data_IF_538603355278
#
_entry.id   IF_538603355278
#
_cell.length_a   1.000
_cell.length_b   1.000
_cell.length_c   1.000
_cell.angle_alpha   90.00
_cell.angle_beta   90.00
_cell.angle_gamma   90.00
#
_symmetry.space_group_name_H-M   'P 1'
#
loop_
_entity.id
_entity.type
_entity.pdbx_description
1 polymer ?
#
# COMPACT_ATOMS: atom_id res chain seq x y z
N UNK A 1 14.33 -22.81 -36.01
CA UNK A 1 13.20 -22.07 -36.17
C UNK A 1 12.06 -21.67 -35.22
N UNK A 2 11.50 -23.65 -35.18
CA UNK A 2 10.35 -23.39 -34.32
C UNK A 2 10.90 -22.94 -32.68
N UNK A 3 11.37 -22.97 -32.02
CA UNK A 3 11.92 -22.75 -30.70
C UNK A 3 12.09 -20.55 -30.94
N UNK A 4 12.68 -20.17 -31.52
CA UNK A 4 12.57 -18.87 -31.77
C UNK A 4 10.89 -17.80 -31.85
N UNK A 5 10.62 -19.03 -32.57
CA UNK A 5 8.73 -18.31 -32.91
C UNK A 5 7.73 -18.42 -31.46
N UNK A 6 8.49 -19.27 -30.44
CA UNK A 6 7.70 -19.41 -29.36
C UNK A 6 7.96 -18.80 -28.17
N UNK A 7 9.32 -18.79 -28.31
CA UNK A 7 9.74 -17.57 -27.51
C UNK A 7 9.86 -15.88 -27.32
N UNK A 8 9.50 -15.58 -28.61
CA UNK A 8 9.56 -14.42 -29.54
C UNK A 8 8.26 -13.72 -28.77
N UNK A 9 7.07 -14.21 -28.43
CA UNK A 9 5.88 -13.70 -27.54
C UNK A 9 6.03 -13.48 -26.31
N UNK A 10 6.37 -14.45 -25.81
CA UNK A 10 7.22 -14.07 -24.36
C UNK A 10 7.77 -13.18 -23.64
N UNK A 11 9.24 -12.57 -24.50
CA UNK A 11 9.94 -11.62 -24.73
C UNK A 11 9.19 -10.80 -24.91
N UNK A 12 8.50 -10.15 -26.06
CA UNK A 12 7.82 -9.08 -26.05
C UNK A 12 6.41 -8.57 -24.77
N UNK A 13 6.22 -9.49 -24.31
CA UNK A 13 5.01 -9.88 -23.28
C UNK A 13 6.08 -8.82 -21.89
N UNK A 14 7.58 -9.59 -21.88
CA UNK A 14 7.56 -9.26 -20.83
C UNK A 14 8.55 -7.68 -21.15
N UNK A 15 9.10 -7.44 -22.22
CA UNK A 15 9.40 -6.05 -22.76
C UNK A 15 7.88 -5.10 -22.17
N UNK A 16 7.00 -5.51 -22.94
CA UNK A 16 5.99 -4.67 -22.82
C UNK A 16 5.51 -3.94 -21.74
N UNK A 17 5.44 -5.18 -20.88
CA UNK A 17 5.43 -5.53 -19.44
C UNK A 17 6.28 -4.05 -18.33
N UNK A 18 7.80 -4.68 -18.88
CA UNK A 18 8.92 -3.50 -18.43
C UNK A 18 8.75 -2.16 -18.52
N UNK A 19 7.74 -1.96 -19.87
CA UNK A 19 7.69 -0.30 -20.41
C UNK A 19 7.09 -0.05 -19.99
N UNK A 20 5.34 -0.80 -19.86
CA UNK A 20 4.51 -0.40 -18.98
C UNK A 20 4.57 0.36 -17.41
N UNK A 21 5.59 -0.95 -16.56
CA UNK A 21 6.03 -0.28 -15.24
C UNK A 21 7.05 0.98 -15.83
N UNK A 22 8.00 0.92 -16.42
CA UNK A 22 8.53 2.37 -16.41
C UNK A 22 7.46 3.18 -17.13
N UNK A 23 6.88 3.10 -17.53
CA UNK A 23 5.66 4.44 -17.75
C UNK A 23 5.22 5.04 -16.75
N UNK A 24 4.36 3.83 -15.95
CA UNK A 24 3.85 3.72 -14.58
C UNK A 24 4.69 4.52 -13.65
N UNK A 25 5.38 3.98 -13.49
CA UNK A 25 7.29 5.38 -12.99
C UNK A 25 7.61 6.21 -13.05
N UNK A 26 7.29 7.20 -14.23
CA UNK A 26 7.27 8.04 -14.72
C UNK A 26 6.11 8.95 -14.51
N UNK A 27 4.78 8.10 -14.32
CA UNK A 27 3.97 9.31 -14.18
C UNK A 27 3.22 9.19 -13.15
N UNK A 28 4.20 8.08 -11.87
CA UNK A 28 3.73 8.54 -10.72
C UNK A 28 3.84 9.27 -9.98
N UNK A 29 2.82 10.28 -9.82
CA UNK A 29 2.73 11.59 -9.20
C UNK A 29 3.55 11.47 -8.02
N UNK A 30 4.94 11.86 -7.87
CA UNK A 30 6.03 12.09 -7.13
C UNK A 30 5.59 12.94 -5.66
N UNK A 31 4.12 13.69 -5.70
CA UNK A 31 3.98 14.69 -4.83
C UNK A 31 3.52 13.68 -3.35
N UNK A 32 3.53 12.69 -3.50
CA UNK A 32 3.26 12.01 -1.79
C UNK A 32 4.67 11.10 -1.78
N UNK A 33 5.89 11.64 -2.46
CA UNK A 33 6.92 10.48 -2.06
C UNK A 33 8.04 11.79 -2.04
N UNK A 34 8.40 12.83 -0.63
CA UNK A 34 9.28 13.80 -0.82
C UNK A 34 10.39 14.00 -0.79
N UNK A 35 11.30 11.97 -1.14
CA UNK A 35 12.40 11.94 -1.32
C UNK A 35 12.79 11.42 -2.66
N UNK A 36 11.39 10.97 -3.46
CA UNK A 36 11.54 9.87 -4.23
C UNK A 36 11.14 7.98 -3.57
N UNK A 37 10.60 7.60 -4.48
CA UNK A 37 10.10 6.26 -4.38
C UNK A 37 11.43 5.21 -4.05
N UNK A 38 11.16 4.82 -2.50
CA UNK A 38 12.09 3.66 -2.29
C UNK A 38 12.43 2.57 -2.99
N UNK A 39 13.66 2.36 -2.98
CA UNK A 39 14.50 1.33 -3.82
C UNK A 39 15.01 0.63 -3.26
N UNK A 40 15.48 -0.85 -3.54
CA UNK A 40 15.84 -1.83 -2.91
C UNK A 40 17.44 -1.31 -3.24
N UNK A 41 18.25 -1.19 -1.95
CA UNK A 41 19.55 -0.62 -2.10
C UNK A 41 20.65 -1.70 -3.40
N UNK A 42 20.17 -3.11 -3.82
CA UNK A 42 20.63 -3.88 -4.35
C UNK A 42 20.43 -4.47 -5.37
N UNK A 43 20.26 -4.84 -6.58
CA UNK A 43 19.24 -5.30 -7.88
C UNK A 43 18.67 -6.71 -7.35
N UNK A 44 20.17 -7.55 -6.87
CA UNK A 44 19.57 -8.40 -6.67
C UNK A 44 18.66 -9.18 -5.54
N UNK A 45 18.60 -7.95 -4.50
CA UNK A 45 17.63 -8.56 -3.48
C UNK A 45 15.79 -8.40 -3.78
N UNK A 46 15.71 -9.29 -4.56
CA UNK A 46 14.38 -9.81 -5.39
C UNK A 46 13.58 -9.29 -4.62
N UNK A 47 13.78 -9.78 -3.01
CA UNK A 47 12.61 -9.78 -1.86
C UNK A 47 12.04 -8.54 -1.27
N UNK A 48 12.76 -7.76 -2.02
CA UNK A 48 12.99 -6.09 -1.79
C UNK A 48 12.50 -5.30 -2.77
N UNK A 49 12.15 -5.67 -4.18
CA UNK A 49 11.47 -5.79 -5.36
C UNK A 49 9.90 -5.25 -5.21
N UNK A 50 9.43 -3.93 -4.94
CA UNK A 50 8.13 -3.55 -5.39
C UNK A 50 7.44 -3.11 -6.45
N UNK A 51 6.53 -4.10 -6.33
CA UNK A 51 5.52 -3.33 -7.21
C UNK A 51 5.02 -2.21 -6.94
N UNK A 52 4.72 -0.90 -7.01
CA UNK A 52 4.40 0.13 -6.94
C UNK A 52 2.55 0.22 -7.18
N UNK A 53 1.65 0.09 -6.42
CA UNK A 53 0.56 0.05 -6.09
C UNK A 53 -0.30 1.70 -5.86
N UNK A 54 -0.81 2.50 -6.80
CA UNK A 54 -1.45 2.99 -6.37
C UNK A 54 -2.94 3.22 -6.25
N UNK A 55 -3.07 4.02 -4.51
CA UNK A 55 -4.69 3.85 -4.01
C UNK A 55 -5.06 5.26 -4.53
N UNK A 56 -6.42 5.34 -3.62
CA UNK A 56 -6.77 6.70 -3.43
C UNK A 56 -6.17 7.16 -2.23
N UNK A 57 -5.47 8.43 -2.33
CA UNK A 57 -4.66 8.76 -1.16
C UNK A 57 -3.68 8.49 -0.37
N UNK A 58 -2.72 7.54 -1.14
CA UNK A 58 -1.50 6.59 -0.87
C UNK A 58 -1.46 5.78 -2.06
N UNK A 59 0.28 5.47 -1.61
CA UNK A 59 0.79 4.60 -2.29
C UNK A 59 1.32 3.27 -1.75
N UNK A 60 1.38 2.32 -2.40
CA UNK A 60 2.10 0.93 -1.85
C UNK A 60 3.65 0.41 -2.67
N UNK A 61 4.15 0.56 -2.08
CA UNK A 61 5.44 -0.86 -2.83
C UNK A 61 5.24 -2.09 -1.98
N UNK A 62 4.59 -3.02 -2.78
CA UNK A 62 4.02 -4.24 -2.54
C UNK A 62 5.10 -5.11 -2.98
N UNK A 63 5.62 -6.29 -1.88
CA UNK A 63 6.56 -7.06 -2.45
C UNK A 63 6.19 -8.25 -3.15
N UNK A 64 5.79 -8.91 -4.05
CA UNK A 64 5.14 -10.11 -4.44
C UNK A 64 5.87 -11.14 -3.60
N UNK A 65 7.57 -11.32 -3.39
CA UNK A 65 7.83 -12.59 -3.37
C UNK A 65 6.97 -12.62 -1.25
N UNK A 66 7.71 -11.64 -0.86
CA UNK A 66 6.82 -11.98 0.31
C UNK A 66 5.65 -11.93 1.02
N UNK A 67 4.55 -11.35 -0.43
CA UNK A 67 3.58 -11.39 0.27
C UNK A 67 3.05 -10.39 1.14
N UNK A 68 3.78 -9.29 1.07
CA UNK A 68 3.71 -8.29 2.03
C UNK A 68 4.11 -6.62 1.89
N UNK A 69 3.06 -5.47 2.12
CA UNK A 69 4.06 -4.25 2.03
C UNK A 69 5.20 -4.17 2.39
N UNK A 70 5.89 -3.31 2.10
CA UNK A 70 6.93 -2.97 2.40
C UNK A 70 7.41 -1.53 2.62
N UNK A 71 6.50 -0.87 2.17
CA UNK A 71 6.43 0.72 2.56
C UNK A 71 4.88 1.13 2.08
N UNK A 72 4.62 2.39 2.32
CA UNK A 72 3.07 3.40 2.28
C UNK A 72 3.74 4.27 2.75
N UNK A 73 3.45 5.41 1.62
CA UNK A 73 3.46 6.86 1.20
C UNK A 73 1.76 7.49 0.96
N UNK A 74 1.75 8.68 1.79
CA UNK A 74 0.69 9.72 2.13
C UNK A 74 0.97 11.11 2.47
N UNK A 75 0.52 11.92 2.20
CA UNK A 75 0.32 13.03 2.57
C UNK A 75 -0.81 13.20 3.34
N UNK A 76 -0.58 13.86 4.80
CA UNK A 76 -1.65 14.32 5.86
C UNK A 76 -2.07 16.08 5.34
N UNK A 77 -2.58 16.08 6.01
CA UNK A 77 -3.43 17.88 5.92
C UNK A 77 -4.52 17.73 6.82
N UNK A 78 -4.83 19.03 6.77
CA UNK A 78 -5.83 19.34 7.93
C UNK A 78 -7.51 18.31 7.17
N UNK A 79 -7.80 17.74 8.30
CA UNK A 79 -9.26 17.30 8.03
C UNK A 79 -9.94 17.64 7.13
N UNK A 80 -10.41 16.73 5.80
CA UNK A 80 -11.75 17.45 5.23
C UNK A 80 -12.96 16.71 5.35
N UNK A 81 -13.10 15.77 5.89
CA UNK A 81 -14.28 14.80 6.32
C UNK A 81 -14.26 14.94 7.56
N UNK A 82 -15.75 14.75 8.09
CA UNK A 82 -16.00 14.41 9.55
C UNK A 82 -15.26 13.17 9.62
N UNK A 83 -15.48 12.67 11.29
CA UNK A 83 -15.25 11.34 11.75
C UNK A 83 -15.99 10.36 11.04
N UNK A 84 -15.35 9.03 10.71
CA UNK A 84 -16.26 8.04 9.75
C UNK A 84 -17.52 7.42 10.68
N UNK A 85 -18.50 7.56 10.59
CA UNK A 85 -19.35 6.51 11.23
C UNK A 85 -18.63 4.80 11.88
N UNK A 86 -18.56 4.48 10.08
CA UNK A 86 -17.93 3.01 10.88
C UNK A 86 -16.88 2.63 9.68
N UNK A 87 -17.10 1.36 9.55
CA UNK A 87 -15.87 0.62 8.93
C UNK A 87 -16.56 0.83 7.94
N UNK A 88 -15.90 0.20 6.20
CA UNK A 88 -16.39 -0.27 5.05
C UNK A 88 -17.14 -1.71 5.32
N UNK A 89 -18.11 -1.74 4.61
CA UNK A 89 -19.03 -2.83 5.04
C UNK A 89 -18.12 -4.35 4.64
N UNK A 90 -17.61 -4.05 3.20
CA UNK A 90 -16.49 -5.32 2.50
C UNK A 90 -15.58 -5.75 3.65
N UNK A 91 -15.66 -4.28 4.49
CA UNK A 91 -13.89 -4.73 5.14
C UNK A 91 -12.87 -5.30 4.85
N UNK A 92 -11.69 -6.13 5.54
CA UNK A 92 -10.73 -6.34 4.31
C UNK A 92 -10.76 -7.46 3.12
N UNK A 93 -10.45 -6.58 2.18
CA UNK A 93 -10.39 -7.78 0.86
C UNK A 93 -9.17 -7.87 0.32
N UNK A 94 -8.31 -8.77 -0.45
CA UNK A 94 -7.79 -9.39 -1.38
C UNK A 94 -7.94 -8.04 -2.48
N UNK A 95 -6.57 -7.68 -3.39
CA UNK A 95 -6.30 -6.93 -3.69
C UNK A 95 -5.80 -7.65 -5.42
N UNK A 96 -6.50 -7.71 -6.19
CA UNK A 96 -6.14 -8.39 -7.53
C UNK A 96 -5.56 -7.83 -8.12
N UNK A 97 -4.66 -6.56 -8.14
CA UNK A 97 -3.28 -5.88 -8.81
C UNK A 97 -1.92 -6.84 -8.38
N UNK A 98 -2.40 -7.70 -7.34
CA UNK A 98 -0.62 -8.64 -7.08
C UNK A 98 -1.37 -9.63 -7.18
N UNK A 99 -0.43 -10.41 -7.96
CA UNK A 99 0.26 -11.66 -8.61
C UNK A 99 -0.19 -13.20 -7.25
N UNK A 100 0.17 -12.57 -6.57
CA UNK A 100 0.47 -13.55 -5.06
C UNK A 100 -1.17 -13.34 -3.88
N UNK A 101 -1.54 -12.34 -4.12
CA UNK A 101 -3.14 -12.00 -4.00
C UNK A 101 -3.31 -12.60 -2.62
N UNK A 102 -2.57 -11.96 -1.26
CA UNK A 102 -2.92 -12.43 -0.06
C UNK A 102 -4.35 -11.88 0.61
N UNK A 103 -4.95 -13.18 1.11
CA UNK A 103 -6.32 -13.03 1.46
C UNK A 103 -6.45 -12.59 2.69
N UNK A 104 -7.63 -12.05 3.14
CA UNK A 104 -8.03 -11.40 4.64
C UNK A 104 -7.75 -12.83 5.27
N UNK A 105 -7.86 -13.85 5.20
CA UNK A 105 -7.85 -14.62 6.06
C UNK A 105 -6.13 -15.44 6.24
N UNK A 106 -5.20 -14.67 5.63
CA UNK A 106 -4.00 -15.33 5.73
C UNK A 106 -3.25 -15.10 7.43
N UNK A 107 -3.99 -14.35 8.51
CA UNK A 107 -3.32 -14.10 9.78
C UNK A 107 -3.98 -15.46 10.54
N UNK A 108 -5.36 -15.70 10.14
CA UNK A 108 -5.83 -16.26 11.12
C UNK A 108 -5.26 -17.85 11.80
N UNK A 109 -5.65 -17.11 13.29
CA UNK A 109 -4.87 -18.28 13.82
C UNK A 109 -3.68 -18.37 13.99
N UNK A 110 -2.91 -16.89 13.88
CA UNK A 110 -1.40 -16.87 13.66
C UNK A 110 -1.05 -16.39 14.95
N UNK A 111 -1.71 -15.22 15.83
CA UNK A 111 -1.74 -14.58 16.81
C UNK A 111 -1.04 -13.20 16.32
N UNK A 112 -1.26 -13.04 15.10
CA UNK A 112 -1.00 -12.00 14.28
C UNK A 112 -2.35 -11.26 14.23
N UNK A 113 -2.32 -9.74 14.33
CA UNK A 113 -3.43 -8.90 13.29
C UNK A 113 -3.95 -8.25 12.01
N UNK A 114 -4.30 -7.98 11.45
CA UNK A 114 -4.79 -7.35 10.13
C UNK A 114 -3.83 -5.70 10.71
N UNK A 115 -2.65 -5.34 10.32
CA UNK A 115 -2.40 -4.11 10.69
C UNK A 115 -2.29 -2.98 9.44
N UNK A 116 -2.70 -1.88 9.71
CA UNK A 116 -2.77 -0.77 8.24
C UNK A 116 -1.30 -0.29 8.50
N UNK A 117 -0.90 -0.43 6.94
CA UNK A 117 0.47 0.59 7.13
C UNK A 117 -0.52 2.09 7.00
N UNK A 118 -0.91 2.81 6.25
CA UNK A 118 -1.96 3.55 5.83
C UNK A 118 -2.93 3.34 6.78
N UNK A 119 -3.15 4.03 7.51
CA UNK A 119 -3.86 4.38 8.22
C UNK A 119 -5.66 4.32 8.00
N UNK A 120 -6.79 3.55 8.59
CA UNK A 120 -8.01 4.04 7.88
C UNK A 120 -8.90 5.01 8.42
N UNK A 121 -8.33 5.74 9.26
CA UNK A 121 -9.04 6.83 10.10
C UNK A 121 -8.38 7.61 9.57
N UNK A 122 -7.01 8.06 9.18
CA UNK A 122 -6.59 9.28 8.46
C UNK A 122 -6.71 9.65 6.80
N UNK A 123 -6.96 8.07 6.20
CA UNK A 123 -7.47 8.27 5.05
C UNK A 123 -8.68 8.44 4.73
N UNK A 124 -9.85 8.02 5.44
CA UNK A 124 -10.64 8.86 5.79
C UNK A 124 -11.12 9.86 5.93
N UNK A 125 -10.01 10.88 6.97
CA UNK A 125 -10.19 11.77 7.17
C UNK A 125 -9.50 13.18 5.84
N UNK A 126 -8.40 12.77 5.51
CA UNK A 126 -7.63 13.45 4.52
C UNK A 126 -8.24 13.33 3.40
N UNK A 127 -8.51 12.38 2.89
CA UNK A 127 -8.98 11.45 1.44
C UNK A 127 -10.15 11.07 1.15
N UNK A 128 -11.21 11.00 2.00
CA UNK A 128 -12.73 10.26 1.41
C UNK A 128 -12.71 8.89 2.02
N UNK A 129 -14.13 8.58 1.69
CA UNK A 129 -14.44 7.30 1.99
C UNK A 129 -13.57 6.63 1.12
N UNK A 130 -13.46 6.52 -0.44
CA UNK A 130 -12.48 5.69 -1.30
C UNK A 130 -11.44 5.35 -0.78
N UNK A 131 -10.54 5.81 -0.41
CA UNK A 131 -9.07 5.94 0.59
C UNK A 131 -8.98 5.15 1.65
N UNK A 132 -10.08 5.48 2.21
CA UNK A 132 -10.89 4.64 3.10
C UNK A 132 -10.88 2.97 2.78
N UNK A 133 -11.90 2.94 1.96
CA UNK A 133 -12.05 1.53 1.32
C UNK A 133 -10.60 0.92 0.69
N UNK A 134 -9.75 1.72 0.18
CA UNK A 134 -8.61 1.22 -0.31
C UNK A 134 -7.56 0.62 0.80
N UNK A 135 -7.57 1.37 1.92
CA UNK A 135 -6.63 1.20 3.23
C UNK A 135 -6.89 -0.40 3.51
N UNK A 136 -8.71 -1.06 3.32
CA UNK A 136 -8.49 -2.26 3.11
C UNK A 136 -8.04 -3.28 2.49
N UNK A 137 -7.73 -2.83 1.58
CA UNK A 137 -6.68 -3.48 0.86
C UNK A 137 -5.90 -4.78 1.26
N UNK A 138 -5.62 -5.60 1.64
CA UNK A 138 -4.60 -6.44 1.70
C UNK A 138 -3.31 -6.19 1.29
N UNK A 139 -2.93 -5.71 0.01
CA UNK A 139 -1.50 -4.70 0.01
C UNK A 139 -1.29 -3.80 0.66
N UNK A 140 -1.96 -2.95 1.56
CA UNK A 140 -1.57 -2.16 2.53
C UNK A 140 -1.32 -2.90 4.01
N UNK A 141 -1.69 -4.17 4.13
CA UNK A 141 -2.02 -4.82 5.63
C UNK A 141 -0.56 -5.34 5.94
N UNK A 142 0.01 -5.29 7.13
CA UNK A 142 0.92 -6.24 7.15
C UNK A 142 1.06 -7.00 8.62
N UNK A 143 1.14 -8.20 9.10
CA UNK A 143 1.11 -9.24 10.11
C UNK A 143 1.51 -7.87 11.86
N UNK A 144 0.57 -7.89 12.50
CA UNK A 144 1.14 -7.09 13.30
C UNK A 144 0.71 -7.90 14.62
N UNK A 145 1.74 -7.91 15.92
CA UNK A 145 1.27 -7.91 16.87
C UNK A 145 0.12 -7.40 17.57
N UNK A 146 -0.73 -7.92 18.61
CA UNK A 146 -1.66 -7.44 18.73
C UNK A 146 -1.50 -5.85 20.18
N UNK A 147 -0.83 -5.97 20.71
CA UNK A 147 -0.25 -5.31 21.80
C UNK A 147 0.69 -3.41 20.29
N UNK A 148 1.24 -4.03 19.38
CA UNK A 148 1.83 -3.04 18.20
C UNK A 148 0.34 -2.13 17.75
N UNK A 149 -0.26 -2.95 17.12
CA UNK A 149 -1.28 -2.65 16.40
C UNK A 149 -2.30 -2.04 16.93
N UNK A 150 -2.94 -2.16 18.70
CA UNK A 150 -3.68 -1.87 19.07
C UNK A 150 -3.38 -0.84 20.18
N UNK A 151 -2.15 -0.19 20.74
CA UNK A 151 -1.71 0.62 21.44
C UNK A 151 -0.58 1.48 20.69
N UNK A 152 0.47 0.90 20.50
CA UNK A 152 1.67 1.84 20.27
C UNK A 152 1.04 2.64 18.43
N UNK A 153 1.05 1.56 17.48
CA UNK A 153 0.32 1.97 16.71
C UNK A 153 -0.50 3.22 16.82
N UNK A 154 -1.96 2.27 16.90
CA UNK A 154 -3.13 3.66 16.79
C UNK A 154 -2.83 4.39 17.79
N UNK A 155 -2.06 4.51 19.23
CA UNK A 155 -1.67 5.65 19.54
C UNK A 155 -0.86 6.95 19.26
N UNK A 156 0.12 5.96 17.77
CA UNK A 156 0.84 7.31 16.83
C UNK A 156 0.05 7.98 15.66
N UNK A 157 -1.02 7.29 15.40
CA UNK A 157 -2.05 7.47 14.45
C UNK A 157 -3.15 8.53 15.30
N UNK A 158 -3.37 8.38 16.10
CA UNK A 158 -4.14 9.30 17.59
C UNK A 158 -3.34 10.60 17.50
N UNK A 159 -2.61 10.57 17.92
CA UNK A 159 -1.07 12.08 18.36
C UNK A 159 -1.59 12.54 16.88
N UNK A 160 -0.89 11.98 15.90
CA UNK A 160 -0.77 12.52 14.25
C UNK A 160 -1.86 13.56 13.76
N UNK A 161 -2.98 12.65 13.58
CA UNK A 161 -4.21 13.36 13.38
C UNK A 161 -4.99 14.43 14.81
N UNK A 162 -4.83 14.09 15.82
CA UNK A 162 -5.68 14.58 16.30
C UNK A 162 -5.02 15.92 17.18
N UNK A 163 -3.45 15.98 17.21
CA UNK A 163 -2.53 16.95 18.05
C UNK A 163 -1.24 17.56 17.01
N UNK A 164 -0.78 16.51 16.03
CA UNK A 164 0.02 17.54 15.17
C UNK A 164 -0.39 18.27 13.77
N UNK A 165 -1.20 17.70 12.98
CA UNK A 165 -1.80 18.41 12.28
C UNK A 165 -2.96 19.36 12.57
N UNK A 166 -3.85 19.57 13.43
CA UNK A 166 -4.48 20.76 13.83
C UNK A 166 -3.63 21.94 14.20
N UNK A 167 -2.36 21.58 14.41
CA UNK A 167 -1.60 22.45 14.99
C UNK A 167 -0.68 23.27 14.09
N UNK A 168 -0.18 22.58 12.90
CA UNK A 168 0.65 22.75 11.27
C UNK A 168 -0.93 23.00 10.31
N UNK A 169 -1.45 23.06 10.73
CA UNK A 169 -2.10 23.32 9.39
C UNK A 169 -2.02 25.28 8.91
N UNK A 170 -2.56 25.68 7.80
CA UNK A 170 -2.13 26.63 7.06
C UNK A 170 -2.40 27.87 7.81
#
# INVERSE_FOLDING_TARGET
>A
MRLIRKILPALALIAAFAVWQWLERRNSDTDRVCFGIPRAAEVTDIGRAALLLHNAGFDTGYSEFFGNPLWVAYRLSPPDYPAPGSRPEDGFRRDDRSLRAVGPGAFSGTGYQRGHLAPNYAMYRVHGPEAQRDSFLMTNVSPQRPHLNQKAWQRLEEVIMDHLLPRNGP
#
